data_IF_889932756037
#
_entry.id   IF_889932756037
#
_cell.length_a   1.000
_cell.length_b   1.000
_cell.length_c   1.000
_cell.angle_alpha   90.00
_cell.angle_beta   90.00
_cell.angle_gamma   90.00
#
_symmetry.space_group_name_H-M   'P 1'
#
loop_
_entity.id
_entity.type
_entity.pdbx_description
1 polymer ?
#
# COMPACT_ATOMS: atom_id res chain seq x y z
N UNK A 1 26.03 -3.91 -2.24
CA UNK A 1 24.90 -4.43 -1.55
C UNK A 1 24.32 -5.43 -2.67
N UNK A 2 23.40 -6.11 -2.41
CA UNK A 2 22.92 -6.95 -2.50
C UNK A 2 21.79 -6.61 -3.52
N UNK A 3 21.93 -7.13 -5.08
CA UNK A 3 20.97 -6.67 -5.86
C UNK A 3 19.72 -6.73 -5.44
N UNK A 4 18.11 -5.86 -5.92
CA UNK A 4 16.86 -6.05 -5.37
C UNK A 4 16.59 -7.81 -6.58
N UNK A 5 16.15 -8.52 -6.06
CA UNK A 5 15.37 -9.63 -7.08
C UNK A 5 13.93 -9.02 -6.91
N UNK A 6 13.26 -9.35 -7.97
CA UNK A 6 12.11 -8.74 -8.74
C UNK A 6 11.04 -10.16 -8.58
N UNK A 7 9.91 -10.24 -7.85
CA UNK A 7 9.23 -11.48 -8.07
C UNK A 7 8.54 -11.15 -9.78
N UNK A 8 8.35 -12.16 -10.10
CA UNK A 8 6.88 -12.06 -11.11
C UNK A 8 5.63 -11.83 -10.80
N UNK A 9 4.72 -11.53 -11.68
CA UNK A 9 3.60 -11.57 -11.46
C UNK A 9 3.25 -10.85 -10.24
N UNK A 10 3.75 -9.97 -9.49
CA UNK A 10 3.88 -9.03 -8.64
C UNK A 10 3.65 -10.06 -7.32
N UNK A 11 4.55 -11.03 -7.28
CA UNK A 11 4.19 -11.97 -6.32
C UNK A 11 3.86 -12.95 -5.97
N UNK A 12 2.88 -13.35 -7.17
CA UNK A 12 2.14 -14.03 -7.26
C UNK A 12 2.49 -15.59 -7.96
N UNK A 13 3.17 -15.83 -8.73
CA UNK A 13 3.98 -16.60 -9.25
C UNK A 13 3.78 -17.90 -8.22
N UNK A 14 3.09 -19.08 -8.84
CA UNK A 14 3.15 -19.93 -7.63
C UNK A 14 2.64 -20.01 -6.38
N UNK A 15 1.74 -18.97 -6.33
CA UNK A 15 0.75 -18.57 -4.98
C UNK A 15 -0.35 -20.05 -4.98
N UNK A 16 -0.81 -20.78 -3.62
CA UNK A 16 -1.44 -21.09 -3.49
C UNK A 16 -2.78 -21.02 -3.03
N UNK A 17 -2.25 -19.65 -1.88
CA UNK A 17 -3.36 -18.79 -0.87
C UNK A 17 -4.53 -18.35 -1.75
N UNK A 18 -5.72 -18.38 -1.57
CA UNK A 18 -6.58 -17.19 -2.03
C UNK A 18 -6.04 -15.90 -1.69
N UNK A 19 -6.68 -15.08 -2.64
CA UNK A 19 -6.55 -13.13 -2.70
C UNK A 19 -7.41 -13.15 -1.33
N UNK A 20 -6.78 -11.81 -1.14
CA UNK A 20 -7.94 -11.39 0.40
C UNK A 20 -9.43 -11.17 -0.15
N UNK A 21 -10.33 -10.78 0.71
CA UNK A 21 -11.55 -10.42 0.73
C UNK A 21 -12.07 -9.27 -0.18
N UNK A 22 -12.86 -9.01 -1.88
CA UNK A 22 -12.51 -7.56 -2.00
C UNK A 22 -14.10 -7.45 -2.00
N UNK A 23 -14.11 -6.80 -1.74
CA UNK A 23 -15.57 -5.69 -1.00
C UNK A 23 -16.43 -4.77 -2.25
N UNK A 24 -15.80 -5.12 -3.79
CA UNK A 24 -16.00 -3.79 -5.07
C UNK A 24 -17.57 -3.89 -5.01
N UNK A 25 -18.30 -5.50 -5.29
CA UNK A 25 -19.35 -5.38 -5.52
C UNK A 25 -20.43 -4.64 -4.56
N UNK A 26 -19.80 -3.99 -2.98
CA UNK A 26 -21.12 -3.78 -2.20
C UNK A 26 -20.65 -2.08 -1.75
N UNK A 27 -19.16 -2.02 -2.29
CA UNK A 27 -18.59 -0.70 -2.04
C UNK A 27 -18.36 -0.04 -3.43
N UNK A 28 -19.07 0.60 -4.11
CA UNK A 28 -18.53 0.94 -5.70
C UNK A 28 -17.53 2.16 -5.40
N UNK A 29 -16.33 2.55 -6.27
CA UNK A 29 -15.85 3.62 -6.79
C UNK A 29 -16.44 4.65 -8.24
N UNK A 30 -17.28 5.49 -6.91
CA UNK A 30 -18.11 6.33 -7.43
C UNK A 30 -17.20 7.43 -8.15
N UNK A 31 -18.20 8.27 -9.30
CA UNK A 31 -17.59 9.24 -10.16
C UNK A 31 -16.97 10.61 -8.96
N UNK A 32 -17.21 10.82 -8.29
CA UNK A 32 -17.17 11.79 -6.83
C UNK A 32 -15.95 11.73 -7.10
N UNK A 33 -15.38 13.06 -6.60
CA UNK A 33 -14.06 13.40 -6.09
C UNK A 33 -13.95 13.10 -4.79
N UNK A 34 -12.45 12.18 -4.88
CA UNK A 34 -12.70 11.59 -3.49
C UNK A 34 -10.83 12.29 -2.65
N UNK A 35 -10.81 12.49 -1.65
CA UNK A 35 -9.86 12.01 -1.16
C UNK A 35 -9.18 11.35 -1.11
N UNK A 36 -7.38 11.47 -2.11
CA UNK A 36 -6.57 10.01 -2.05
C UNK A 36 -5.63 10.24 -0.86
N UNK A 37 -5.15 9.51 0.49
CA UNK A 37 -4.29 9.73 1.22
C UNK A 37 -3.55 8.25 1.06
N UNK A 38 -1.99 8.84 1.78
CA UNK A 38 -0.98 7.65 2.15
C UNK A 38 -1.60 7.21 3.41
N UNK A 39 -2.24 6.04 4.31
CA UNK A 39 -2.72 5.59 5.35
C UNK A 39 -1.46 4.93 6.15
N UNK A 40 -0.74 5.39 7.05
CA UNK A 40 0.23 4.49 7.80
C UNK A 40 0.23 4.32 9.31
N UNK A 41 -0.34 2.91 9.02
CA UNK A 41 -0.33 2.48 10.16
C UNK A 41 0.94 2.23 11.36
N UNK A 42 0.12 2.15 12.43
CA UNK A 42 1.06 1.66 13.51
C UNK A 42 1.69 0.19 13.38
N UNK A 43 3.00 0.18 14.00
CA UNK A 43 3.37 -1.65 13.44
C UNK A 43 2.13 -2.27 14.88
N UNK A 44 2.52 -3.67 14.91
CA UNK A 44 1.85 -4.67 15.47
C UNK A 44 2.88 -4.28 16.84
N UNK A 45 2.10 -4.17 17.78
CA UNK A 45 3.09 -4.29 19.24
C UNK A 45 3.35 -5.23 19.81
N UNK A 46 4.29 -5.94 19.97
CA UNK A 46 4.37 -7.41 20.39
C UNK A 46 5.66 -6.93 21.93
N UNK A 47 5.43 -7.86 23.12
CA UNK A 47 5.90 -7.69 24.22
C UNK A 47 7.38 -7.31 24.10
N UNK A 48 8.16 -6.39 24.58
CA UNK A 48 9.23 -6.14 24.56
C UNK A 48 10.02 -5.85 23.24
N UNK A 49 9.05 -5.38 22.12
CA UNK A 49 9.72 -4.81 20.46
C UNK A 49 9.60 -3.22 20.55
N UNK A 50 10.71 -3.13 20.73
CA UNK A 50 11.25 -1.47 20.41
C UNK A 50 10.49 -0.94 18.89
N UNK A 51 9.42 -0.29 18.49
CA UNK A 51 8.79 0.00 17.22
C UNK A 51 9.96 0.82 16.44
N UNK A 52 9.89 0.58 15.04
CA UNK A 52 10.92 1.34 14.14
C UNK A 52 10.38 1.71 13.01
N UNK A 53 10.69 3.16 12.41
CA UNK A 53 9.48 3.74 11.66
C UNK A 53 9.50 2.62 10.22
N UNK A 54 10.33 1.88 10.01
CA UNK A 54 10.22 0.77 8.92
C UNK A 54 9.28 -0.49 8.98
N UNK A 55 8.73 -0.18 10.26
CA UNK A 55 7.55 -1.20 10.52
C UNK A 55 6.47 -0.66 10.57
N UNK A 56 5.82 0.78 10.30
CA UNK A 56 5.06 1.37 10.02
C UNK A 56 4.40 0.02 8.37
N UNK A 57 3.36 0.28 8.36
CA UNK A 57 2.28 -0.25 7.11
C UNK A 57 1.72 0.94 6.39
N UNK A 58 2.74 0.85 5.05
CA UNK A 58 1.60 1.77 3.90
C UNK A 58 1.17 1.05 3.44
N UNK A 59 0.13 2.35 2.87
CA UNK A 59 -1.12 1.88 1.78
C UNK A 59 -1.44 3.04 1.45
N UNK A 60 -1.88 3.44 -0.33
CA UNK A 60 -2.41 4.46 -1.20
C UNK A 60 -3.93 3.88 -1.17
N UNK A 61 -4.67 5.13 -0.39
CA UNK A 61 -5.90 4.64 -0.31
C UNK A 61 -7.12 6.23 -0.29
N UNK A 62 -8.18 5.23 -0.63
CA UNK A 62 -9.63 6.36 -0.83
C UNK A 62 -10.79 5.30 -0.27
N UNK A 63 -11.77 6.73 0.06
CA UNK A 63 -12.97 6.29 0.45
C UNK A 63 -13.70 5.99 -0.80
N UNK A 64 -14.68 4.48 -0.52
CA UNK A 64 -16.06 4.62 -1.95
C UNK A 64 -16.83 4.55 -1.29
N UNK A 65 -18.14 3.86 -1.97
CA UNK A 65 -19.68 4.44 -1.71
C UNK A 65 -19.10 3.81 -0.46
N UNK A 66 -20.53 3.69 0.90
CA UNK A 66 -21.22 3.11 1.83
C UNK A 66 -19.86 2.65 2.56
N UNK A 67 -19.41 3.87 2.80
CA UNK A 67 -17.90 3.68 4.10
C UNK A 67 -16.79 2.51 3.84
N UNK A 68 -16.90 2.64 2.12
CA UNK A 68 -15.93 1.48 1.65
C UNK A 68 -14.34 2.38 1.56
N UNK A 69 -13.29 1.65 2.18
CA UNK A 69 -12.11 2.02 1.40
C UNK A 69 -11.57 1.24 0.45
N UNK A 70 -10.89 2.07 -0.78
CA UNK A 70 -10.04 1.22 -1.60
C UNK A 70 -8.78 1.21 -0.83
N UNK A 71 -8.04 0.17 -1.49
CA UNK A 71 -6.39 -0.02 -1.25
C UNK A 71 -5.69 -0.65 -1.95
N UNK A 72 -4.34 0.46 -1.95
CA UNK A 72 -3.22 -0.06 -2.96
C UNK A 72 -2.08 -0.36 -1.48
N UNK A 73 -2.13 -1.77 -1.64
CA UNK A 73 -0.32 -2.16 -1.31
C UNK A 73 0.21 -3.57 -1.38
N UNK A 74 1.46 -3.92 -1.06
CA UNK A 74 1.70 -4.83 -0.79
C UNK A 74 1.46 -5.82 0.46
N UNK A 75 0.63 -6.81 0.20
CA UNK A 75 0.95 -7.68 1.64
C UNK A 75 2.16 -8.99 2.07
N UNK A 76 2.18 -9.31 3.08
CA UNK A 76 3.35 -9.96 3.56
C UNK A 76 2.76 -11.43 3.71
N UNK A 77 3.21 -12.49 2.89
CA UNK A 77 2.26 -14.08 2.61
C UNK A 77 3.06 -14.93 3.44
N UNK A 78 2.85 -15.55 4.04
CA UNK A 78 3.42 -17.37 4.71
C UNK A 78 3.21 -18.19 3.43
N UNK A 79 4.21 -18.33 2.57
CA UNK A 79 4.18 -19.48 1.75
C UNK A 79 5.23 -20.34 2.26
N UNK A 80 4.82 -20.97 3.67
CA UNK A 80 5.77 -22.21 4.29
C UNK A 80 5.78 -23.53 3.47
N UNK A 81 4.80 -23.66 2.06
CA UNK A 81 4.70 -24.75 1.13
C UNK A 81 5.67 -24.90 0.47
N UNK A 82 6.70 -23.61 -0.26
CA UNK A 82 7.44 -23.07 -0.58
C UNK A 82 8.91 -22.95 0.12
N UNK A 83 9.62 -24.30 0.03
CA UNK A 83 11.22 -24.04 0.54
C UNK A 83 11.78 -23.07 0.36
N UNK A 84 11.82 -22.32 -0.74
CA UNK A 84 12.61 -21.71 -1.42
C UNK A 84 12.27 -20.17 -1.12
N UNK A 85 11.11 -19.90 -1.01
CA UNK A 85 10.22 -18.52 -0.80
C UNK A 85 9.13 -18.93 0.57
N UNK A 86 9.36 -18.57 1.67
CA UNK A 86 9.10 -19.03 2.79
C UNK A 86 7.84 -18.17 3.28
N UNK A 87 8.48 -16.79 2.93
CA UNK A 87 7.79 -15.59 3.08
C UNK A 87 7.68 -14.42 1.54
N UNK A 88 7.32 -14.07 1.18
CA UNK A 88 6.95 -13.51 0.04
C UNK A 88 5.92 -11.86 0.46
N UNK A 89 6.33 -10.92 -0.52
CA UNK A 89 5.05 -9.95 -1.06
C UNK A 89 4.44 -10.33 -1.94
N UNK A 90 3.11 -9.50 -1.77
CA UNK A 90 2.01 -10.11 -2.68
C UNK A 90 1.51 -8.72 -3.05
N UNK A 91 1.34 -8.41 -4.60
CA UNK A 91 0.27 -7.23 -4.38
C UNK A 91 -0.73 -8.03 -5.21
N UNK A 92 -1.90 -8.31 -4.68
CA UNK A 92 -3.15 -8.62 -5.02
C UNK A 92 -3.98 -8.57 -5.92
N UNK A 93 -4.09 -6.64 -6.14
CA UNK A 93 -4.70 -5.60 -7.36
C UNK A 93 -4.99 -4.41 -6.24
N UNK A 94 -6.47 -3.71 -5.93
CA UNK A 94 -6.89 -2.68 -5.53
C UNK A 94 -7.82 -3.34 -4.82
N UNK A 95 -8.20 -3.32 -3.74
CA UNK A 95 -8.78 -4.14 -2.68
C UNK A 95 -9.42 -3.25 -1.63
N UNK A 96 -11.26 -3.00 -2.14
CA UNK A 96 -11.63 -2.64 -1.26
C UNK A 96 -12.16 -3.20 0.24
N UNK A 97 -11.93 -2.68 1.27
CA UNK A 97 -12.32 -3.06 2.61
C UNK A 97 -13.57 -2.01 3.50
N UNK A 98 -14.50 -2.76 4.35
CA UNK A 98 -15.48 -2.02 4.95
C UNK A 98 -14.90 -1.08 5.77
N UNK A 99 -15.06 0.17 6.03
CA UNK A 99 -14.60 0.92 7.02
C UNK A 99 -14.76 -0.17 8.52
N UNK A 100 -13.76 0.47 9.17
CA UNK A 100 -13.42 -0.60 10.85
C UNK A 100 -12.33 -0.60 11.06
N UNK A 101 -11.78 -1.62 11.34
CA UNK A 101 -10.86 -2.19 12.26
C UNK A 101 -9.35 -1.74 10.78
N UNK A 102 -9.77 -1.94 9.70
CA UNK A 102 -9.05 -1.60 8.74
C UNK A 102 -8.43 -0.23 8.55
N UNK A 103 -9.04 0.54 9.25
CA UNK A 103 -8.41 2.05 9.25
C UNK A 103 -8.35 2.83 10.53
N UNK A 104 -9.08 1.68 11.67
CA UNK A 104 -8.63 2.19 13.07
C UNK A 104 -6.99 2.28 13.33
N UNK A 105 -6.49 3.28 14.13
CA UNK A 105 -5.84 4.10 13.89
C UNK A 105 -4.27 4.24 13.00
N UNK A 106 -5.04 4.44 11.77
CA UNK A 106 -4.48 4.82 10.73
C UNK A 106 -3.65 6.62 10.76
N UNK A 107 -3.11 6.73 10.34
CA UNK A 107 -2.67 8.64 10.19
C UNK A 107 -3.10 8.47 8.69
N UNK A 108 -3.89 9.81 8.39
CA UNK A 108 -3.76 9.92 6.76
C UNK A 108 -3.22 10.85 6.05
N UNK A 109 -2.16 10.83 5.50
CA UNK A 109 -1.76 11.96 4.99
C UNK A 109 -1.54 12.06 3.24
N UNK A 110 -2.77 13.49 3.63
CA UNK A 110 -3.34 14.14 1.87
C UNK A 110 -2.58 14.05 1.06
N UNK A 111 -2.96 13.44 0.04
CA UNK A 111 -2.32 13.06 -1.78
C UNK A 111 -2.84 14.09 -2.52
N UNK A 112 -4.06 14.57 -2.21
CA UNK A 112 -5.19 15.61 -3.12
C UNK A 112 -7.04 15.01 -3.50
N UNK A 113 -6.96 15.86 -4.00
CA UNK A 113 -8.69 15.22 -4.75
C UNK A 113 -8.40 15.19 -5.80
N UNK A 114 -9.32 13.86 -5.69
CA UNK A 114 -8.76 13.30 -7.14
C UNK A 114 -10.27 12.77 -8.01
N UNK A 115 -10.81 12.64 -9.05
CA UNK A 115 -11.80 11.92 -9.90
C UNK A 115 -11.78 10.56 -10.11
N UNK A 116 -12.57 10.11 -10.41
CA UNK A 116 -12.36 8.70 -10.73
C UNK A 116 -11.63 8.36 -11.73
N UNK A 117 -11.54 9.00 -12.98
CA UNK A 117 -10.40 8.86 -14.00
C UNK A 117 -9.16 8.55 -13.30
N UNK A 118 -8.57 9.76 -12.58
CA UNK A 118 -7.82 9.39 -12.12
C UNK A 118 -7.21 8.68 -10.90
N UNK A 119 -8.30 8.21 -10.20
CA UNK A 119 -7.74 7.27 -9.15
C UNK A 119 -8.14 5.82 -10.36
N UNK A 120 -8.79 6.28 -11.17
CA UNK A 120 -8.15 4.37 -11.86
C UNK A 120 -6.69 4.24 -12.98
N UNK A 121 -6.80 5.76 -13.10
CA UNK A 121 -4.91 5.82 -13.78
C UNK A 121 -4.01 5.03 -12.60
N UNK A 122 -4.10 5.73 -11.50
CA UNK A 122 -3.34 5.25 -10.33
C UNK A 122 -3.29 3.93 -9.74
N UNK A 123 -4.63 3.31 -10.25
CA UNK A 123 -4.76 1.80 -10.19
C UNK A 123 -4.10 1.04 -11.07
N UNK A 124 -3.69 1.64 -12.64
CA UNK A 124 -3.17 1.32 -14.05
C UNK A 124 -1.87 1.37 -13.22
N UNK A 125 -1.44 2.39 -12.87
CA UNK A 125 0.04 3.22 -12.43
C UNK A 125 0.35 1.85 -11.50
N UNK A 126 0.11 1.03 -10.28
CA UNK A 126 0.24 0.67 -8.92
C UNK A 126 0.86 -1.47 -9.89
N UNK A 127 -0.20 -1.21 -11.08
CA UNK A 127 0.16 -2.82 -12.08
C UNK A 127 1.57 -2.75 -12.43
N UNK A 128 1.94 -1.96 -12.45
CA UNK A 128 2.99 -1.39 -13.20
C UNK A 128 4.54 -1.62 -11.88
N UNK A 129 4.32 -1.53 -10.95
CA UNK A 129 5.03 -1.39 -9.67
C UNK A 129 5.32 -2.77 -9.30
N UNK A 130 7.13 -2.91 -9.19
CA UNK A 130 7.48 -4.71 -9.28
C UNK A 130 7.47 -4.72 -7.76
N UNK A 131 7.61 -6.02 -7.05
CA UNK A 131 7.37 -6.53 -6.26
C UNK A 131 8.71 -7.31 -5.63
N UNK A 132 9.18 -6.65 -4.60
CA UNK A 132 10.58 -6.99 -4.40
C UNK A 132 10.75 -8.92 -3.74
N UNK A 133 11.57 -9.88 -3.50
CA UNK A 133 11.52 -10.73 -2.91
C UNK A 133 12.17 -10.16 -1.51
N UNK A 134 11.74 -10.57 -0.35
CA UNK A 134 11.62 -10.48 1.04
C UNK A 134 13.71 -10.39 1.11
N UNK A 135 14.08 -9.63 1.24
CA UNK A 135 15.99 -9.69 1.56
C UNK A 135 16.20 -8.69 3.23
N UNK A 136 15.00 -8.38 3.74
CA UNK A 136 15.69 -7.87 4.86
C UNK A 136 15.27 -6.13 4.73
N UNK A 137 15.31 -5.60 3.65
CA UNK A 137 15.52 -4.28 3.15
C UNK A 137 14.25 -3.86 2.46
N UNK A 138 13.56 -4.51 1.64
CA UNK A 138 12.46 -3.85 1.16
C UNK A 138 11.22 -4.37 1.79
N UNK A 139 10.23 -3.17 1.83
CA UNK A 139 9.03 -3.71 2.65
C UNK A 139 7.33 -3.08 1.61
N UNK A 140 6.57 -2.82 2.47
CA UNK A 140 5.43 -2.10 1.95
C UNK A 140 5.86 -0.48 1.83
N UNK A 141 6.49 0.09 2.61
CA UNK A 141 6.68 1.41 2.71
C UNK A 141 7.61 1.38 0.77
N UNK A 142 8.58 0.71 0.02
CA UNK A 142 9.10 1.00 -0.47
C UNK A 142 8.34 0.82 -1.71
N UNK A 143 7.12 -0.54 -1.67
CA UNK A 143 6.34 -0.59 -2.82
C UNK A 143 5.35 0.60 -3.11
N UNK A 144 5.03 1.39 -1.98
CA UNK A 144 4.14 2.50 -2.23
C UNK A 144 4.84 3.99 -2.50
N UNK A 145 6.71 4.14 -1.95
CA UNK A 145 7.34 5.02 -2.90
C UNK A 145 7.72 5.12 -4.27
N UNK A 146 7.85 3.63 -4.49
CA UNK A 146 7.72 3.38 -5.84
C UNK A 146 6.73 3.69 -6.72
N UNK A 147 5.43 3.49 -6.14
CA UNK A 147 4.49 4.01 -6.75
C UNK A 147 4.16 5.30 -6.82
N UNK A 148 4.34 6.09 -5.29
CA UNK A 148 4.58 7.38 -5.49
C UNK A 148 5.53 8.08 -6.57
N UNK A 149 6.50 7.70 -6.84
CA UNK A 149 7.26 8.17 -7.90
C UNK A 149 6.60 7.45 -8.83
N UNK A 150 5.80 7.03 -9.55
CA UNK A 150 5.15 6.35 -10.76
C UNK A 150 3.37 7.60 -11.43
N UNK A 151 3.22 7.68 -10.42
CA UNK A 151 2.13 8.82 -10.14
C UNK A 151 3.03 10.34 -10.27
N UNK A 152 3.82 10.55 -9.66
CA UNK A 152 4.55 11.83 -9.80
C UNK A 152 5.34 11.81 -11.72
N UNK A 153 5.45 10.86 -11.84
CA UNK A 153 6.17 10.86 -13.84
C UNK A 153 4.81 10.78 -14.48
N UNK A 154 3.75 10.56 -13.98
CA UNK A 154 2.54 10.41 -14.63
C UNK A 154 1.95 11.91 -14.67
N UNK A 155 2.51 12.96 -14.07
CA UNK A 155 1.94 14.37 -13.61
C UNK A 155 0.72 14.60 -13.04
N UNK A 156 0.34 13.32 -12.28
CA UNK A 156 -1.08 13.39 -11.62
C UNK A 156 -0.68 14.34 -10.16
N UNK A 157 0.70 14.31 -9.51
CA UNK A 157 0.87 15.36 -8.58
C UNK A 157 2.17 16.26 -8.66
N UNK A 158 2.35 17.13 -8.44
CA UNK A 158 3.57 17.89 -8.24
C UNK A 158 5.16 17.00 -7.63
N UNK A 159 5.76 17.64 -7.76
CA UNK A 159 7.34 17.24 -6.89
C UNK A 159 7.02 17.69 -5.74
N UNK A 160 6.96 18.99 -5.40
CA UNK A 160 6.25 19.55 -4.02
C UNK A 160 5.32 18.45 -3.13
N UNK A 161 4.47 18.06 -3.82
CA UNK A 161 2.71 17.41 -3.13
C UNK A 161 4.21 16.25 -3.09
N UNK A 162 4.32 15.29 -3.97
CA UNK A 162 5.41 14.18 -3.60
C UNK A 162 6.44 14.03 -2.22
N UNK A 163 7.06 14.86 -2.21
CA UNK A 163 8.18 15.29 -1.48
C UNK A 163 7.44 15.24 0.10
N UNK A 164 6.74 16.14 -0.15
CA UNK A 164 5.39 16.76 1.11
C UNK A 164 4.72 15.31 2.08
N UNK A 165 4.35 14.29 1.20
CA UNK A 165 3.31 13.11 1.12
C UNK A 165 4.50 12.46 1.81
N UNK A 166 5.95 12.21 1.11
CA UNK A 166 7.13 11.17 1.08
C UNK A 166 7.53 11.98 3.03
N UNK A 167 7.83 12.99 3.26
CA UNK A 167 8.17 13.19 4.66
C UNK A 167 7.17 13.19 5.48
N UNK A 168 6.21 13.65 5.80
CA UNK A 168 4.71 13.37 6.49
C UNK A 168 4.65 11.89 6.80
N UNK A 169 4.47 11.22 5.39
CA UNK A 169 4.58 9.48 6.10
C UNK A 169 5.38 9.03 6.86
N UNK A 170 6.56 9.12 6.40
CA UNK A 170 7.89 8.63 7.87
C UNK A 170 7.74 9.25 8.74
N UNK A 171 7.07 10.61 9.44
CA UNK A 171 7.09 11.14 10.72
C UNK A 171 5.97 10.79 10.93
N UNK A 172 4.81 10.10 10.66
CA UNK A 172 3.25 10.40 10.65
C UNK A 172 3.50 9.61 11.94
N UNK A 173 4.00 9.18 12.62
CA UNK A 173 4.53 8.40 13.89
C UNK A 173 5.02 8.79 15.07
N UNK A 174 5.82 10.07 14.51
CA UNK A 174 6.74 10.70 15.67
C UNK A 174 6.39 10.97 16.64
N UNK A 175 6.96 10.44 17.55
CA UNK A 175 6.58 11.08 19.54
C UNK A 175 5.43 10.29 20.08
N UNK A 176 4.87 8.98 18.87
CA UNK A 176 3.67 8.07 19.23
C UNK A 176 3.97 6.32 19.34
N UNK A 177 5.48 6.40 18.78
CA UNK A 177 6.26 5.10 18.80
C UNK A 177 6.59 4.81 19.89
#
# INVERSE_FOLDING_TARGET
MASIEYLPEQGRYGIRIPPPLNNDHLAKDTDEERNVVVMVYPPRRAPGYVPNPRDLHWSLSWRVDKGGWKHLHVTAEDTGYDPRLPRRYVYWGPITKSAGNATSGAVEVPLGRMSLAVRRRIEQLAWGVQVAKPNGQWNCQNWVLDLLCKIYWDGIISQATWSEVVSKAHHAWDGRL
#
